data_IF_762827489841
#
_entry.id   IF_762827489841
#
_cell.length_a   1.000
_cell.length_b   1.000
_cell.length_c   1.000
_cell.angle_alpha   90.00
_cell.angle_beta   90.00
_cell.angle_gamma   90.00
#
_symmetry.space_group_name_H-M   'P 1'
#
loop_
_entity.id
_entity.type
_entity.pdbx_description
1 polymer ?
#
# COMPACT_ATOMS: atom_id res chain seq x y z
N UNK A 1 12.22 -4.90 9.22
CA UNK A 1 11.73 -4.14 8.77
C UNK A 1 11.70 -2.69 8.97
N UNK A 2 13.26 -2.47 9.57
CA UNK A 2 13.15 -1.03 10.31
C UNK A 2 13.56 -0.44 8.85
N UNK A 3 13.46 -0.79 7.49
CA UNK A 3 14.13 0.54 6.26
C UNK A 3 12.92 0.37 5.53
N UNK A 4 12.01 -0.41 6.00
CA UNK A 4 10.30 -0.13 5.19
C UNK A 4 10.13 1.04 5.83
N UNK A 5 10.35 1.37 6.78
CA UNK A 5 9.64 2.35 7.35
C UNK A 5 9.99 4.11 7.33
N UNK A 6 11.32 3.52 6.74
CA UNK A 6 12.16 5.18 6.31
C UNK A 6 11.46 5.50 4.93
N UNK A 7 10.92 4.85 4.33
CA UNK A 7 9.70 5.87 2.99
C UNK A 7 8.13 5.84 3.41
N UNK A 8 7.99 7.10 3.76
CA UNK A 8 6.66 7.56 3.77
C UNK A 8 6.08 8.16 3.03
N UNK A 9 4.99 7.44 2.59
CA UNK A 9 4.52 8.44 0.92
C UNK A 9 3.73 9.57 1.35
N UNK A 10 4.11 10.40 0.16
CA UNK A 10 3.63 11.73 0.11
C UNK A 10 2.27 11.97 -0.18
N UNK A 11 1.27 10.90 -0.80
CA UNK A 11 0.05 11.01 -0.80
C UNK A 11 -0.42 9.12 -0.74
N UNK A 12 -1.44 9.05 -0.24
CA UNK A 12 -2.23 7.91 0.49
C UNK A 12 -3.21 7.92 -0.49
N UNK A 13 -3.51 7.14 -1.18
CA UNK A 13 -5.25 7.11 -1.38
C UNK A 13 -5.79 5.96 -0.57
N UNK A 14 -7.07 6.61 -0.38
CA UNK A 14 -7.90 5.82 0.64
C UNK A 14 -8.94 5.05 -0.43
N UNK A 15 -8.29 2.98 0.22
CA UNK A 15 -8.92 1.85 -0.71
C UNK A 15 -10.09 2.00 -0.79
N UNK A 16 -10.81 1.26 -1.20
CA UNK A 16 -12.24 0.86 -1.53
C UNK A 16 -12.51 -0.07 -0.79
N UNK A 17 -13.31 0.06 -0.08
CA UNK A 17 -13.47 -0.83 1.39
C UNK A 17 -14.65 -2.10 0.60
N UNK A 18 -14.26 -3.25 0.45
CA UNK A 18 -14.74 -4.48 0.05
C UNK A 18 -16.30 -4.78 0.39
N UNK A 19 -17.12 -4.59 -0.75
CA UNK A 19 -18.50 -4.24 -0.06
C UNK A 19 -19.17 -5.47 0.92
N UNK A 20 -18.77 -6.98 0.90
CA UNK A 20 -18.87 -7.99 1.18
C UNK A 20 -18.27 -8.09 2.90
N UNK A 21 -17.19 -6.89 3.01
CA UNK A 21 -16.68 -6.84 4.10
C UNK A 21 -17.48 -5.56 5.33
N UNK A 22 -17.75 -5.23 4.41
CA UNK A 22 -18.81 -3.59 4.73
C UNK A 22 -19.90 -3.97 5.16
N UNK A 23 -20.68 -4.54 4.05
CA UNK A 23 -22.23 -4.85 4.71
C UNK A 23 -21.90 -6.14 5.80
N UNK A 24 -21.09 -6.81 6.64
CA UNK A 24 -21.08 -7.51 7.88
C UNK A 24 -20.09 -7.15 8.88
N UNK A 25 -19.86 -5.94 8.81
CA UNK A 25 -18.95 -4.93 9.66
C UNK A 25 -17.90 -5.66 9.75
N UNK A 26 -16.77 -5.97 9.00
CA UNK A 26 -15.66 -6.57 8.85
C UNK A 26 -14.64 -5.61 8.86
N UNK A 27 -13.73 -5.68 9.59
CA UNK A 27 -12.63 -4.41 9.74
C UNK A 27 -11.39 -5.29 9.74
N UNK A 28 -10.12 -4.79 9.24
CA UNK A 28 -8.58 -5.38 8.64
C UNK A 28 -7.60 -4.93 8.45
N UNK A 29 -6.76 -5.64 7.75
CA UNK A 29 -5.69 -4.63 7.12
C UNK A 29 -4.94 -5.62 5.98
N UNK A 30 -4.20 -5.23 4.99
CA UNK A 30 -3.10 -5.79 4.00
C UNK A 30 -2.12 -4.69 3.99
N UNK A 31 -1.16 -6.02 3.91
CA UNK A 31 0.09 -4.83 3.72
C UNK A 31 0.68 -5.31 2.52
N UNK A 32 1.11 -4.58 1.70
CA UNK A 32 1.36 -4.65 -0.19
C UNK A 32 2.44 -4.06 0.00
N UNK A 33 3.38 -4.96 -0.70
CA UNK A 33 5.15 -4.83 -0.84
C UNK A 33 5.41 -4.02 -2.17
N UNK A 34 5.83 -3.21 -2.60
CA UNK A 34 6.46 -2.30 -3.88
C UNK A 34 7.11 -1.60 -3.73
N UNK A 35 7.40 -1.78 -5.11
CA UNK A 35 8.36 -0.98 -5.86
C UNK A 35 8.64 0.63 -6.23
N UNK A 36 9.45 1.76 -5.83
CA UNK A 36 8.93 3.00 -5.58
C UNK A 36 9.92 3.42 -7.17
N UNK A 37 9.36 3.64 -7.91
CA UNK A 37 9.95 4.17 -9.18
C UNK A 37 10.74 5.26 -9.39
N UNK A 38 11.38 5.45 -10.47
CA UNK A 38 12.42 6.84 -10.60
C UNK A 38 11.88 8.16 -10.29
N UNK A 39 10.03 7.84 -10.47
CA UNK A 39 10.09 9.49 -10.36
C UNK A 39 9.08 9.41 -8.69
N UNK A 40 8.89 8.17 -8.18
CA UNK A 40 8.29 8.67 -6.87
C UNK A 40 6.61 7.91 -7.04
N UNK A 41 6.02 7.49 -8.07
CA UNK A 41 5.45 6.01 -8.27
C UNK A 41 5.73 4.92 -7.95
N UNK A 42 4.65 3.96 -8.08
CA UNK A 42 4.56 3.17 -7.83
C UNK A 42 4.42 1.59 -8.63
N UNK A 43 4.99 0.47 -8.73
CA UNK A 43 4.47 -0.60 -9.69
C UNK A 43 4.94 -1.62 -9.15
N UNK A 44 4.20 -2.85 -9.77
CA UNK A 44 4.37 -3.98 -9.25
C UNK A 44 3.93 -4.14 -7.76
N UNK A 45 2.84 -3.64 -7.38
CA UNK A 45 2.45 -4.03 -5.83
C UNK A 45 1.74 -5.46 -5.51
N UNK A 46 2.46 -6.48 -4.70
CA UNK A 46 1.99 -7.60 -4.36
C UNK A 46 1.57 -7.57 -2.75
N UNK A 47 0.22 -8.04 -2.28
CA UNK A 47 0.05 -7.96 -1.19
C UNK A 47 0.67 -9.24 -0.86
N UNK A 48 1.16 -8.99 0.59
CA UNK A 48 2.47 -9.87 1.26
C UNK A 48 1.48 -10.59 2.26
N UNK A 49 0.43 -9.86 3.16
CA UNK A 49 -0.36 -10.47 4.07
C UNK A 49 -1.52 -9.79 4.56
N UNK A 50 -2.79 -10.02 4.67
CA UNK A 50 -3.90 -9.50 4.68
C UNK A 50 -4.64 -10.33 6.21
N UNK A 51 -5.40 -9.85 7.18
CA UNK A 51 -6.15 -10.07 7.82
C UNK A 51 -7.77 -9.36 7.81
N UNK A 52 -8.91 -10.35 8.06
CA UNK A 52 -8.77 -11.42 8.24
C UNK A 52 -8.69 -12.25 6.37
N UNK A 53 -8.66 -12.67 6.26
CA UNK A 53 -8.60 -13.38 5.16
C UNK A 53 -9.61 -13.81 4.05
N UNK A 54 -9.87 -13.71 2.65
CA UNK A 54 -11.51 -13.93 2.50
C UNK A 54 -12.14 -13.01 2.16
N UNK A 55 -11.72 -11.75 2.51
CA UNK A 55 -12.95 -10.37 2.81
C UNK A 55 -12.57 -9.57 1.72
N UNK A 56 -11.55 -9.77 1.04
CA UNK A 56 -11.10 -8.49 -0.44
C UNK A 56 -10.25 -7.46 -0.05
N UNK A 57 -9.29 -7.72 1.20
CA UNK A 57 -8.42 -6.38 2.11
C UNK A 57 -7.66 -6.56 1.08
N UNK A 58 -6.76 -7.29 0.79
CA UNK A 58 -5.75 -7.17 -0.17
C UNK A 58 -5.61 -6.98 -1.55
N UNK A 59 -6.55 -7.68 -2.50
CA UNK A 59 -7.02 -6.99 -3.33
C UNK A 59 -7.26 -5.55 -3.62
N UNK A 60 -7.97 -4.99 -2.39
CA UNK A 60 -8.03 -3.62 -2.69
C UNK A 60 -7.29 -2.55 -2.11
N UNK A 61 -6.42 -3.44 -1.19
CA UNK A 61 -4.91 -2.72 -1.26
C UNK A 61 -4.08 -2.95 -2.16
N UNK A 62 -4.08 -3.60 -2.98
CA UNK A 62 -2.88 -3.85 -3.90
C UNK A 62 -3.89 -2.55 -5.11
N UNK A 63 -4.76 -2.42 -5.42
CA UNK A 63 -5.62 -1.38 -6.41
C UNK A 63 -4.95 -0.40 -5.80
N UNK A 64 -4.91 0.17 -4.35
CA UNK A 64 -4.83 1.43 -3.50
C UNK A 64 -3.94 1.88 -3.87
N UNK A 65 -2.66 0.86 -3.71
CA UNK A 65 -1.14 1.00 -3.28
C UNK A 65 -0.62 1.26 -4.79
N UNK A 66 -1.27 1.20 -6.36
CA UNK A 66 -0.68 1.64 -7.56
C UNK A 66 -0.87 3.25 -7.23
N UNK A 67 -1.71 4.17 -6.35
CA UNK A 67 -2.16 5.19 -6.54
C UNK A 67 -1.11 5.88 -5.48
N UNK A 68 -0.53 5.34 -4.53
CA UNK A 68 0.49 5.68 -3.27
C UNK A 68 1.71 6.48 -4.42
N UNK A 69 1.76 8.10 -3.93
CA UNK A 69 2.98 8.87 -4.05
C UNK A 69 4.32 8.82 -2.82
N UNK A 70 5.28 8.51 -3.64
CA UNK A 70 6.41 9.13 -2.77
C UNK A 70 7.39 10.20 -3.41
N UNK A 71 8.38 10.68 -2.51
CA UNK A 71 9.76 11.32 -2.64
C UNK A 71 10.51 10.21 -3.40
N UNK A 72 10.58 10.61 -4.42
CA UNK A 72 11.61 9.57 -5.30
C UNK A 72 13.30 9.84 -4.54
N UNK A 73 13.88 8.50 -5.14
CA UNK A 73 15.25 8.38 -4.47
C UNK A 73 15.94 8.75 -5.63
N UNK A 74 16.84 10.07 -5.02
CA UNK A 74 17.44 10.51 -5.92
C UNK A 74 19.31 10.42 -5.74
N UNK A 75 19.76 9.79 -6.33
CA UNK A 75 21.43 9.78 -6.24
C UNK A 75 22.55 10.84 -7.50
N UNK A 76 23.04 11.37 -6.76
CA UNK A 76 23.84 12.31 -7.48
C UNK A 76 22.59 12.88 -9.58
N UNK A 77 21.79 13.17 -8.60
CA UNK A 77 21.15 14.01 -9.80
C UNK A 77 20.43 12.64 -10.83
N UNK A 78 20.48 11.12 -10.47
CA UNK A 78 19.77 10.46 -11.22
C UNK A 78 18.44 9.90 -10.05
N UNK A 79 17.37 9.52 -10.51
CA UNK A 79 16.61 8.80 -10.07
C UNK A 79 16.63 7.33 -9.82
N UNK A 80 16.34 6.63 -8.57
CA UNK A 80 17.03 5.29 -8.72
C UNK A 80 15.37 5.06 -7.89
N UNK A 81 15.54 3.59 -8.23
CA UNK A 81 14.21 3.11 -8.21
C UNK A 81 14.18 2.17 -6.26
N UNK A 82 12.95 2.03 -5.57
CA UNK A 82 13.16 1.48 -4.33
C UNK A 82 12.59 -0.02 -4.29
N UNK A 83 13.64 -0.71 -4.26
CA UNK A 83 12.74 -2.18 -4.24
C UNK A 83 11.56 -2.53 -2.45
N UNK A 84 11.16 -3.53 -2.56
CA UNK A 84 10.81 -4.24 -0.93
C UNK A 84 10.74 -3.36 -0.36
N UNK A 85 9.58 -2.22 -0.46
CA UNK A 85 8.96 -1.15 0.21
C UNK A 85 7.63 -1.84 0.50
N UNK A 86 7.11 -1.91 1.95
CA UNK A 86 6.13 -2.07 2.60
C UNK A 86 5.11 -0.77 2.71
N UNK A 87 3.88 -1.02 3.11
CA UNK A 87 2.82 -0.25 3.56
C UNK A 87 1.61 -0.82 3.64
N UNK A 88 1.20 -0.72 5.16
CA UNK A 88 0.05 -1.55 5.50
C UNK A 88 -1.22 -0.39 5.34
N UNK A 89 -2.31 -0.99 4.44
CA UNK A 89 -3.75 -0.51 4.43
C UNK A 89 -4.30 -0.82 5.90
N UNK A 90 -4.97 0.43 6.44
CA UNK A 90 -6.49 -0.38 7.23
C UNK A 90 -7.27 -0.07 7.10
N UNK A 91 -8.91 -1.11 7.06
CA UNK A 91 -9.80 -1.47 6.97
C UNK A 91 -10.62 -1.03 8.07
N UNK A 92 -11.20 0.42 8.71
CA UNK A 92 -11.68 0.59 9.81
C UNK A 92 -13.15 0.90 9.16
N UNK A 93 -14.43 0.68 10.11
CA UNK A 93 -15.77 1.38 9.91
C UNK A 93 -15.81 2.33 10.80
N UNK A 94 -16.71 3.47 10.13
CA UNK A 94 -16.58 4.81 10.93
C UNK A 94 -17.89 4.94 12.29
N UNK A 95 -17.65 5.39 12.67
CA UNK A 95 -18.93 4.67 14.35
C UNK A 95 -20.20 6.34 14.29
#
# INVERSE_FOLDING_TARGET
>A
FSRDSDYIPVYIPQPQYPRRAQTRGKEGYAVVEVIITTTGGVRDPVMVEEFPEGWGFGRAAVKAALKLKYNPRVVDGVGQEVPNVLYKFSFQMEK
#
